data_IF_544064987024
#
_entry.id   IF_544064987024
#
_cell.length_a   1.000
_cell.length_b   1.000
_cell.length_c   1.000
_cell.angle_alpha   90.00
_cell.angle_beta   90.00
_cell.angle_gamma   90.00
#
_symmetry.space_group_name_H-M   'P 1'
#
loop_
_entity.id
_entity.type
_entity.pdbx_description
1 polymer ?
#
# COMPACT_ATOMS: atom_id res chain seq x y z
N UNK A 1 24.15 -14.57 -56.05
CA UNK A 1 23.63 -14.83 -54.56
C UNK A 1 24.96 -15.13 -53.61
N UNK A 2 24.69 -13.62 -52.87
CA UNK A 2 25.93 -14.16 -51.72
C UNK A 2 24.99 -14.93 -50.40
N UNK A 3 25.35 -15.75 -50.29
CA UNK A 3 24.90 -16.83 -48.96
C UNK A 3 25.24 -16.02 -47.77
N UNK A 4 24.61 -15.58 -47.25
CA UNK A 4 24.31 -15.17 -45.49
C UNK A 4 24.29 -16.07 -44.62
N UNK A 5 25.93 -15.94 -44.69
CA UNK A 5 26.72 -17.21 -43.34
C UNK A 5 26.30 -16.95 -42.13
N UNK A 6 25.25 -16.94 -41.82
CA UNK A 6 24.58 -16.90 -40.11
C UNK A 6 24.95 -17.70 -38.88
N UNK A 7 26.25 -18.38 -39.07
CA UNK A 7 26.89 -19.09 -38.63
C UNK A 7 27.85 -18.34 -37.77
N UNK A 8 27.64 -17.55 -36.79
CA UNK A 8 28.36 -17.16 -35.29
C UNK A 8 28.14 -17.93 -34.31
N UNK A 9 28.68 -18.95 -34.03
CA UNK A 9 28.84 -20.01 -33.15
C UNK A 9 28.96 -19.16 -31.94
N UNK A 10 27.79 -19.10 -30.79
CA UNK A 10 27.96 -18.05 -29.70
C UNK A 10 28.52 -18.57 -28.99
N UNK A 11 29.67 -17.64 -29.09
CA UNK A 11 30.93 -17.67 -27.72
C UNK A 11 30.46 -17.84 -26.51
N UNK A 12 30.32 -18.94 -25.86
CA UNK A 12 29.97 -19.15 -24.33
C UNK A 12 31.02 -18.28 -23.55
N UNK A 13 32.13 -18.05 -23.69
CA UNK A 13 33.37 -17.43 -22.86
C UNK A 13 32.75 -15.76 -23.36
N UNK A 14 32.36 -15.56 -24.04
CA UNK A 14 32.10 -14.23 -24.45
C UNK A 14 30.95 -13.87 -23.92
N UNK A 15 29.71 -14.48 -24.10
CA UNK A 15 28.60 -14.24 -22.73
C UNK A 15 28.71 -14.65 -21.48
N UNK A 16 29.72 -15.27 -21.34
CA UNK A 16 30.21 -14.95 -19.44
C UNK A 16 30.27 -13.82 -19.66
N UNK A 17 31.32 -13.46 -20.17
CA UNK A 17 32.17 -12.17 -19.70
C UNK A 17 31.39 -10.77 -20.12
N UNK A 18 30.67 -10.67 -20.91
CA UNK A 18 29.62 -9.55 -21.04
C UNK A 18 28.58 -9.58 -20.16
N UNK A 19 27.94 -10.74 -19.41
CA UNK A 19 27.32 -11.15 -18.11
C UNK A 19 27.71 -10.34 -17.29
N UNK A 20 29.02 -10.75 -16.60
CA UNK A 20 29.81 -10.46 -15.52
C UNK A 20 29.91 -9.22 -15.65
N UNK A 21 30.18 -8.14 -16.98
CA UNK A 21 30.27 -6.93 -16.75
C UNK A 21 29.01 -6.00 -16.40
N UNK A 22 27.71 -6.56 -16.85
CA UNK A 22 26.84 -6.33 -17.13
C UNK A 22 26.22 -6.24 -15.23
N UNK A 23 26.22 -7.69 -15.07
CA UNK A 23 26.49 -7.75 -13.46
C UNK A 23 26.68 -6.60 -12.68
N UNK A 24 28.38 -6.73 -13.04
CA UNK A 24 29.11 -5.36 -12.02
C UNK A 24 28.73 -4.29 -11.91
N UNK A 25 28.58 -3.63 -13.32
CA UNK A 25 27.64 -2.73 -13.22
C UNK A 25 26.48 -1.73 -12.91
N UNK A 26 25.39 -3.01 -13.02
CA UNK A 26 24.18 -3.17 -12.84
C UNK A 26 24.46 -2.88 -10.89
N UNK A 27 24.80 -3.67 -10.80
CA UNK A 27 25.41 -3.81 -9.39
C UNK A 27 25.59 -2.34 -8.64
N UNK A 28 26.69 -1.64 -9.11
CA UNK A 28 26.77 -0.49 -8.48
C UNK A 28 26.28 0.09 -8.92
N UNK A 29 24.93 0.43 -9.51
CA UNK A 29 24.01 1.30 -9.82
C UNK A 29 23.22 0.97 -9.01
N UNK A 30 22.60 -0.44 -8.70
CA UNK A 30 21.51 -0.73 -7.67
C UNK A 30 21.53 -0.79 -6.25
N UNK A 31 22.64 -0.93 -6.16
CA UNK A 31 23.35 -0.67 -4.93
C UNK A 31 22.69 0.04 -3.84
N UNK A 32 23.02 1.29 -3.80
CA UNK A 32 22.49 2.58 -2.79
C UNK A 32 20.92 2.16 -2.77
N UNK A 33 19.97 2.49 -3.87
CA UNK A 33 19.00 2.22 -4.30
C UNK A 33 17.95 0.92 -3.06
N UNK A 34 19.04 -0.43 -3.50
CA UNK A 34 18.92 -1.55 -2.63
C UNK A 34 18.90 -1.47 -1.03
N UNK A 35 19.88 -0.67 -0.69
CA UNK A 35 20.71 -0.01 0.51
C UNK A 35 19.07 0.63 1.04
N UNK A 36 18.78 1.78 0.30
CA UNK A 36 17.62 2.70 0.78
C UNK A 36 16.39 2.14 0.85
N UNK A 37 16.43 1.14 -0.01
CA UNK A 37 14.81 0.42 -0.20
C UNK A 37 14.83 -0.20 1.23
N UNK A 38 15.44 -0.82 1.34
CA UNK A 38 15.92 -1.91 2.86
C UNK A 38 15.88 -1.21 4.14
N UNK A 39 16.46 -0.26 4.15
CA UNK A 39 16.23 0.77 5.02
C UNK A 39 14.98 1.25 5.57
N UNK A 40 14.84 2.15 4.38
CA UNK A 40 13.60 2.59 4.88
C UNK A 40 12.35 1.86 4.62
N UNK A 41 12.02 0.66 4.22
CA UNK A 41 11.47 -0.57 4.38
C UNK A 41 11.56 -1.01 5.60
N UNK A 42 12.46 -1.38 6.28
CA UNK A 42 12.69 -1.87 7.83
C UNK A 42 11.85 -0.72 8.85
N UNK A 43 12.46 0.58 8.26
CA UNK A 43 11.78 2.16 9.26
C UNK A 43 10.27 1.84 8.82
N UNK A 44 9.85 1.61 8.07
CA UNK A 44 8.20 1.81 7.88
C UNK A 44 7.73 0.06 8.90
N UNK A 45 8.24 -0.35 8.98
CA UNK A 45 7.71 -1.53 9.66
C UNK A 45 7.56 -1.82 11.33
N UNK A 46 8.65 -0.21 11.74
CA UNK A 46 8.63 -0.07 13.25
C UNK A 46 8.27 1.43 13.48
N UNK A 47 7.70 2.25 12.32
CA UNK A 47 7.14 3.26 12.44
C UNK A 47 6.09 3.69 13.08
N UNK A 48 5.01 2.57 13.08
CA UNK A 48 3.45 2.77 13.94
C UNK A 48 3.72 2.69 15.46
N UNK A 49 4.46 1.26 15.76
CA UNK A 49 4.85 1.47 17.18
C UNK A 49 5.86 2.39 17.97
N UNK A 50 7.00 2.84 16.96
CA UNK A 50 7.90 3.89 17.58
C UNK A 50 6.86 5.26 17.48
N UNK A 51 6.00 5.28 16.56
CA UNK A 51 4.88 6.87 16.95
C UNK A 51 3.80 6.51 17.76
N UNK A 52 3.55 5.33 18.25
CA UNK A 52 2.58 5.25 19.31
C UNK A 52 3.85 5.26 20.64
N UNK A 53 5.15 5.19 21.11
CA UNK A 53 5.57 5.34 22.07
C UNK A 53 6.10 6.47 22.47
N UNK A 54 6.04 7.06 21.02
CA UNK A 54 6.52 8.99 21.27
C UNK A 54 5.16 9.62 21.78
N UNK A 55 4.15 9.27 20.74
CA UNK A 55 2.95 10.53 20.63
C UNK A 55 1.44 9.71 22.05
N UNK A 56 1.49 8.90 22.79
CA UNK A 56 0.38 8.25 23.45
C UNK A 56 -0.77 9.13 23.95
N UNK A 57 -0.07 10.20 23.91
CA UNK A 57 -1.58 11.37 24.50
C UNK A 57 -2.80 11.20 23.68
N UNK A 58 -2.67 11.49 22.30
CA UNK A 58 -4.23 11.32 21.10
C UNK A 58 -4.35 10.04 21.02
N UNK A 59 -3.98 9.18 21.09
CA UNK A 59 -4.65 7.13 20.47
C UNK A 59 -4.84 6.70 22.31
N UNK A 60 -4.74 6.86 23.43
CA UNK A 60 -5.17 6.60 24.43
C UNK A 60 -6.59 7.24 25.61
N UNK A 61 -7.30 6.50 25.63
CA UNK A 61 -8.23 6.98 26.57
C UNK A 61 -8.56 6.52 28.26
N UNK A 62 -9.01 6.85 29.41
CA UNK A 62 -9.61 5.97 29.92
C UNK A 62 -11.02 5.33 30.14
N UNK A 63 -11.17 4.30 29.74
CA UNK A 63 -12.09 3.13 29.45
C UNK A 63 -14.10 3.97 30.46
N UNK A 64 -14.58 4.16 29.89
CA UNK A 64 -15.70 4.65 30.16
C UNK A 64 -16.58 4.01 30.27
N UNK A 65 -17.69 4.09 30.97
CA UNK A 65 -19.23 2.77 30.94
C UNK A 65 -20.27 2.85 30.25
N UNK A 66 -19.90 3.35 28.88
CA UNK A 66 -20.63 3.18 27.71
C UNK A 66 -20.27 4.30 26.72
N UNK A 67 -19.66 3.73 25.43
CA UNK A 67 -19.76 4.76 24.21
C UNK A 67 -20.59 5.55 23.89
N UNK A 68 -20.39 6.66 23.44
CA UNK A 68 -21.25 7.33 22.62
C UNK A 68 -21.36 6.90 21.60
N UNK A 69 -22.61 7.63 20.72
CA UNK A 69 -23.04 7.00 19.05
C UNK A 69 -21.96 7.45 18.10
N UNK A 70 -21.82 6.62 17.47
CA UNK A 70 -20.55 7.13 16.40
C UNK A 70 -21.11 8.84 15.59
N UNK A 71 -22.40 8.84 15.44
CA UNK A 71 -23.53 10.04 14.94
C UNK A 71 -22.87 11.18 16.04
N UNK A 72 -23.17 10.79 17.48
CA UNK A 72 -22.86 12.21 18.12
C UNK A 72 -21.40 12.56 18.16
N UNK A 73 -20.16 11.57 18.29
CA UNK A 73 -19.04 11.41 17.83
C UNK A 73 -19.18 12.33 16.54
N UNK A 74 -19.20 12.07 15.21
CA UNK A 74 -19.21 12.75 14.10
C UNK A 74 -19.46 14.33 14.41
N UNK A 75 -20.65 14.63 15.03
CA UNK A 75 -21.34 16.04 15.25
C UNK A 75 -20.42 16.68 16.05
N UNK A 76 -19.47 16.31 17.09
CA UNK A 76 -18.48 17.12 18.07
C UNK A 76 -17.14 17.24 17.07
N UNK A 77 -16.85 16.60 15.84
CA UNK A 77 -16.02 16.84 14.77
C UNK A 77 -16.70 17.83 13.81
N UNK A 78 -17.92 17.68 13.67
CA UNK A 78 -18.51 18.71 12.68
C UNK A 78 -18.45 20.27 13.09
N UNK A 79 -18.66 20.45 14.12
CA UNK A 79 -18.86 21.39 15.57
C UNK A 79 -17.77 22.11 15.86
N UNK A 80 -16.25 21.41 14.93
CA UNK A 80 -15.06 21.71 15.39
C UNK A 80 -14.39 21.89 14.31
N UNK A 81 -14.88 21.56 13.19
CA UNK A 81 -14.19 21.87 11.78
C UNK A 81 -15.52 21.89 10.80
N UNK A 82 -16.03 22.88 10.68
CA UNK A 82 -17.16 22.96 9.72
C UNK A 82 -16.66 23.32 8.45
N UNK A 83 -15.39 23.73 8.22
CA UNK A 83 -14.91 23.92 6.70
C UNK A 83 -14.29 22.81 6.41
N UNK A 84 -14.34 21.31 6.97
CA UNK A 84 -13.88 19.93 6.46
C UNK A 84 -14.89 19.32 6.36
N UNK A 85 -14.72 18.38 5.08
CA UNK A 85 -15.72 17.33 4.78
C UNK A 85 -14.91 16.01 5.46
N UNK A 86 -15.98 15.58 6.65
CA UNK A 86 -15.50 14.21 7.25
C UNK A 86 -15.29 13.16 5.55
N UNK A 87 -14.17 12.32 5.65
CA UNK A 87 -14.12 11.52 4.20
C UNK A 87 -14.17 9.97 5.12
N UNK A 88 -13.39 9.86 6.35
CA UNK A 88 -13.21 8.40 6.36
C UNK A 88 -13.64 8.31 8.69
N UNK A 89 -13.88 7.31 9.24
CA UNK A 89 -14.48 7.30 10.17
C UNK A 89 -14.17 5.65 11.02
N UNK A 90 -12.83 5.78 11.73
CA UNK A 90 -12.47 4.66 12.14
C UNK A 90 -12.73 4.30 13.58
N UNK A 91 -13.49 3.86 13.57
CA UNK A 91 -14.61 3.17 15.73
C UNK A 91 -13.22 2.65 16.47
N UNK A 92 -13.54 2.64 17.69
CA UNK A 92 -12.40 2.23 18.76
C UNK A 92 -12.75 1.10 18.65
N UNK A 93 -11.51 0.33 18.43
CA UNK A 93 -11.69 -1.30 18.59
C UNK A 93 -11.24 -1.96 20.22
N UNK A 94 -10.60 -1.08 20.93
CA UNK A 94 -10.56 -1.49 22.01
C UNK A 94 -10.71 -0.23 23.05
N UNK A 95 -11.45 -0.52 24.29
CA UNK A 95 -12.34 0.63 25.46
C UNK A 95 -11.30 1.49 25.55
N UNK A 96 -9.81 1.73 25.75
CA UNK A 96 -9.00 2.19 26.40
C UNK A 96 -8.69 3.63 24.77
N UNK A 97 -8.78 3.10 23.78
CA UNK A 97 -8.50 3.81 22.43
C UNK A 97 -9.87 4.99 22.01
N UNK A 98 -8.99 6.16 21.33
CA UNK A 98 -9.58 6.78 20.62
C UNK A 98 -10.31 6.63 19.36
N UNK A 99 -11.51 7.01 18.92
CA UNK A 99 -11.97 7.15 17.83
C UNK A 99 -11.68 7.88 17.11
N UNK A 100 -11.63 8.11 15.49
CA UNK A 100 -10.51 8.41 14.70
C UNK A 100 -12.23 8.60 13.45
N UNK A 101 -11.02 10.47 12.90
CA UNK A 101 -12.10 10.62 11.89
C UNK A 101 -10.96 11.51 10.69
N UNK A 102 -11.47 11.05 9.43
CA UNK A 102 -10.26 11.77 8.63
C UNK A 102 -11.18 13.24 8.15
N UNK A 103 -10.82 13.98 8.35
CA UNK A 103 -11.30 15.50 7.56
C UNK A 103 -10.39 15.84 6.96
N UNK A 104 -11.12 16.40 5.92
CA UNK A 104 -10.41 16.90 4.59
C UNK A 104 -10.82 18.61 4.01
N UNK A 105 -10.04 19.22 4.13
CA UNK A 105 -10.19 21.20 3.48
C UNK A 105 -11.14 20.99 2.03
N UNK A 106 -12.45 21.22 1.97
CA UNK A 106 -13.39 21.59 1.11
C UNK A 106 -12.49 22.62 0.37
N UNK A 107 -11.86 22.16 -0.57
CA UNK A 107 -11.26 23.29 -1.35
C UNK A 107 -11.66 22.76 -2.83
N UNK A 108 -13.20 24.28 -3.43
CA UNK A 108 -13.19 23.99 -4.44
C UNK A 108 -12.36 24.03 -5.31
N UNK A 109 -13.25 23.75 -6.95
CA UNK A 109 -12.49 22.88 -8.42
C UNK A 109 -11.71 24.00 -9.16
N UNK A 110 -10.73 24.81 -8.19
CA UNK A 110 -10.11 26.28 -8.63
C UNK A 110 -8.70 25.08 -9.32
N UNK A 111 -8.19 25.68 -10.14
CA UNK A 111 -6.92 25.50 -11.08
C UNK A 111 -5.68 26.11 -10.39
N UNK A 112 -5.56 25.51 -9.40
CA UNK A 112 -4.07 26.00 -8.35
C UNK A 112 -4.08 25.59 -7.35
N UNK A 113 -2.93 24.38 -7.06
CA UNK A 113 -2.38 23.57 -6.39
C UNK A 113 -2.27 24.06 -5.55
N UNK A 114 -3.57 24.22 -4.58
CA UNK A 114 -3.30 23.65 -3.39
C UNK A 114 -3.66 22.74 -2.96
N UNK A 115 -2.56 21.95 -1.47
CA UNK A 115 -2.70 20.54 -1.26
C UNK A 115 -4.11 20.66 -0.61
N UNK A 116 -5.13 19.72 -0.97
CA UNK A 116 -5.93 19.81 0.27
C UNK A 116 -5.64 19.13 1.53
N UNK A 117 -5.47 20.42 2.34
CA UNK A 117 -5.59 19.80 3.96
C UNK A 117 -6.02 18.32 4.70
N UNK A 118 -5.44 17.66 4.77
CA UNK A 118 -6.12 16.33 5.49
C UNK A 118 -5.48 16.24 6.99
N UNK A 119 -6.78 16.13 7.90
CA UNK A 119 -6.61 16.11 9.62
C UNK A 119 -7.03 14.71 9.66
N UNK A 120 -6.62 13.72 10.48
CA UNK A 120 -6.63 13.00 11.17
C UNK A 120 -7.31 13.30 12.75
N UNK A 121 -8.11 13.58 12.92
CA UNK A 121 -9.14 13.67 14.48
C UNK A 121 -9.37 12.50 15.04
N UNK A 122 -8.79 12.70 16.72
CA UNK A 122 -8.78 12.06 17.46
C UNK A 122 -9.77 12.33 18.21
N UNK A 123 -10.92 11.21 19.11
CA UNK A 123 -12.13 11.97 19.60
C UNK A 123 -12.64 10.65 20.62
N UNK A 124 -12.64 11.34 22.24
CA UNK A 124 -12.84 9.94 23.00
C UNK A 124 -14.14 9.66 22.61
N UNK A 125 -14.20 8.00 23.09
CA UNK A 125 -15.44 7.69 22.17
C UNK A 125 -16.56 7.92 23.50
N UNK A 126 -16.28 7.94 24.83
CA UNK A 126 -16.99 8.30 26.03
C UNK A 126 -17.54 9.79 26.22
N UNK A 127 -16.32 10.40 25.90
CA UNK A 127 -17.09 12.07 26.26
C UNK A 127 -17.62 13.08 25.00
N UNK A 128 -17.24 12.62 23.49
CA UNK A 128 -16.96 13.17 22.04
C UNK A 128 -15.86 14.29 22.49
N UNK A 129 -14.89 14.66 23.59
CA UNK A 129 -14.28 15.36 23.55
C UNK A 129 -12.83 15.23 22.26
N UNK A 130 -12.71 16.37 21.36
CA UNK A 130 -11.68 16.34 20.72
C UNK A 130 -10.13 15.76 21.73
N UNK A 131 -9.00 15.01 21.37
CA UNK A 131 -8.29 14.84 22.01
C UNK A 131 -7.03 15.74 21.02
N UNK A 132 -7.63 15.73 20.04
CA UNK A 132 -6.39 16.32 18.97
C UNK A 132 -6.73 16.25 17.52
N UNK A 133 -5.29 16.67 16.75
CA UNK A 133 -5.23 16.47 15.34
C UNK A 133 -4.07 16.62 14.39
N UNK A 134 -4.22 15.06 13.91
CA UNK A 134 -2.70 15.66 13.06
C UNK A 134 -2.84 14.99 11.58
N UNK A 135 -1.84 16.15 10.80
CA UNK A 135 -2.00 15.22 9.66
C UNK A 135 -1.07 13.81 9.43
N UNK A 136 -1.97 13.20 8.87
CA UNK A 136 -0.90 11.92 8.16
C UNK A 136 0.29 12.07 7.36
N UNK A 137 0.48 13.22 6.42
CA UNK A 137 1.75 13.38 6.00
C UNK A 137 2.61 14.13 7.09
N UNK A 138 2.51 13.91 7.90
CA UNK A 138 3.61 14.59 9.08
C UNK A 138 4.13 13.82 9.71
N UNK A 139 3.23 12.48 9.66
CA UNK A 139 3.63 10.73 9.78
C UNK A 139 5.00 10.53 9.91
N UNK A 140 5.71 9.70 10.54
CA UNK A 140 7.27 8.76 10.84
C UNK A 140 7.07 8.28 9.60
N UNK A 141 5.73 7.32 9.37
CA UNK A 141 6.00 6.33 8.66
C UNK A 141 5.56 7.19 6.81
N UNK A 142 5.13 8.22 6.82
CA UNK A 142 4.18 9.09 5.86
C UNK A 142 5.82 9.14 5.18
N UNK A 143 6.57 10.00 6.14
CA UNK A 143 8.01 10.50 5.79
C UNK A 143 8.71 9.03 4.79
N UNK A 144 8.79 8.15 5.63
CA UNK A 144 9.67 6.81 4.99
C UNK A 144 8.95 5.96 3.86
N UNK A 145 7.93 6.38 3.91
CA UNK A 145 6.77 5.85 2.60
C UNK A 145 7.14 6.69 1.75
N UNK A 146 7.56 8.10 1.58
CA UNK A 146 7.32 9.21 0.28
C UNK A 146 9.09 9.11 -0.07
N UNK A 147 9.80 8.53 1.05
CA UNK A 147 11.26 8.30 0.46
C UNK A 147 11.51 6.86 0.28
N UNK A 148 10.73 6.03 0.18
CA UNK A 148 10.53 4.63 -0.32
C UNK A 148 10.20 4.54 -1.63
N UNK A 149 8.88 4.85 -2.08
CA UNK A 149 8.30 4.99 -3.20
C UNK A 149 8.72 6.13 -4.17
N UNK A 150 9.13 7.52 -3.91
CA UNK A 150 9.65 7.88 -4.56
C UNK A 150 10.85 8.99 -3.95
N UNK A 151 11.88 8.79 -3.43
CA UNK A 151 13.13 9.61 -2.95
C UNK A 151 12.63 10.99 -2.64
N UNK A 152 11.64 11.28 -2.07
CA UNK A 152 10.93 12.61 -2.09
C UNK A 152 11.32 13.90 -3.76
N UNK A 153 10.73 12.51 -4.85
CA UNK A 153 11.11 13.80 -6.17
C UNK A 153 10.06 13.12 -6.97
N UNK A 154 8.95 12.70 -6.41
CA UNK A 154 7.74 12.74 -7.05
C UNK A 154 7.82 11.46 -8.16
N UNK A 155 7.37 11.26 -9.36
CA UNK A 155 7.69 10.64 -10.61
C UNK A 155 9.13 10.12 -11.09
N UNK A 156 10.12 11.46 -10.83
CA UNK A 156 11.09 11.31 -11.20
C UNK A 156 12.13 10.03 -10.11
N UNK A 157 11.70 10.24 -9.05
CA UNK A 157 12.19 9.44 -7.77
C UNK A 157 11.52 8.08 -8.38
N UNK A 158 10.14 7.94 -8.32
CA UNK A 158 9.65 6.49 -8.68
C UNK A 158 10.33 5.30 -9.80
N UNK A 159 9.91 6.74 -10.98
CA UNK A 159 10.78 6.01 -12.34
C UNK A 159 12.13 5.68 -11.95
N UNK A 160 12.68 6.06 -11.23
CA UNK A 160 14.22 5.67 -10.47
C UNK A 160 14.14 4.62 -9.83
N UNK A 161 13.65 4.18 -8.75
CA UNK A 161 13.13 3.33 -8.23
C UNK A 161 13.12 2.19 -9.30
N UNK A 162 11.80 2.39 -9.49
CA UNK A 162 11.52 1.56 -11.13
C UNK A 162 12.75 0.32 -11.90
N UNK A 163 13.49 1.71 -12.37
CA UNK A 163 14.55 1.28 -13.01
C UNK A 163 15.04 0.44 -12.46
N UNK A 164 15.97 0.94 -11.52
CA UNK A 164 16.50 0.29 -10.51
C UNK A 164 16.41 -1.48 -9.87
N UNK A 165 15.16 -1.48 -9.69
CA UNK A 165 14.50 -2.83 -9.37
C UNK A 165 14.06 -3.66 -10.15
N UNK A 166 13.92 -2.72 -11.62
CA UNK A 166 14.04 -3.78 -13.25
C UNK A 166 15.74 -3.99 -13.34
N UNK A 167 16.46 -3.50 -12.92
CA UNK A 167 17.47 -3.55 -12.91
C UNK A 167 18.14 -4.70 -12.25
N UNK A 168 17.49 -4.72 -10.97
CA UNK A 168 18.02 -5.89 -9.50
C UNK A 168 17.19 -7.44 -10.40
N UNK A 169 16.27 -7.71 -10.87
CA UNK A 169 15.58 -8.79 -11.34
C UNK A 169 16.86 -9.36 -12.24
N UNK A 170 17.44 -8.15 -13.61
CA UNK A 170 18.41 -8.44 -14.42
C UNK A 170 19.58 -9.35 -13.48
N UNK A 171 20.09 -8.53 -12.89
CA UNK A 171 20.98 -8.75 -11.75
C UNK A 171 21.04 -10.76 -10.89
N UNK A 172 19.73 -10.57 -10.73
CA UNK A 172 19.88 -11.88 -9.73
C UNK A 172 19.70 -12.81 -11.14
N UNK A 173 18.94 -12.51 -12.23
CA UNK A 173 18.75 -13.98 -13.78
C UNK A 173 20.59 -13.61 -13.89
N UNK A 174 21.35 -13.08 -14.01
CA UNK A 174 22.55 -13.03 -14.49
C UNK A 174 23.26 -13.93 -13.28
N UNK A 175 23.18 -13.25 -12.26
CA UNK A 175 24.07 -13.64 -11.20
C UNK A 175 23.67 -15.27 -11.04
N UNK A 176 23.04 -16.05 -10.85
CA UNK A 176 22.48 -17.00 -11.02
C UNK A 176 22.80 -17.60 -12.31
N UNK A 177 22.96 -17.28 -13.26
CA UNK A 177 23.82 -17.83 -14.52
C UNK A 177 25.44 -18.00 -14.17
N UNK A 178 26.04 -16.72 -13.95
CA UNK A 178 27.56 -16.20 -13.57
C UNK A 178 27.81 -17.49 -11.94
N UNK A 179 26.74 -18.06 -11.43
CA UNK A 179 27.13 -18.97 -9.94
C UNK A 179 27.08 -20.36 -10.84
N UNK A 180 26.33 -20.91 -11.44
CA UNK A 180 26.36 -21.70 -12.28
C UNK A 180 27.47 -22.03 -12.76
N UNK A 181 27.72 -20.98 -13.76
CA UNK A 181 28.52 -21.29 -14.83
C UNK A 181 30.12 -21.80 -14.31
N UNK A 182 30.13 -21.29 -13.14
CA UNK A 182 31.40 -21.40 -12.37
C UNK A 182 31.52 -22.27 -11.05
N UNK A 183 30.17 -23.31 -11.16
CA UNK A 183 29.95 -24.42 -10.15
C UNK A 183 30.89 -25.65 -10.24
N UNK A 184 31.41 -25.96 -11.52
CA UNK A 184 32.28 -27.08 -12.29
C UNK A 184 33.54 -27.17 -11.94
N UNK A 185 33.71 -25.67 -11.41
CA UNK A 185 35.36 -25.32 -10.91
C UNK A 185 35.48 -26.45 -9.13
N UNK A 186 36.79 -27.32 -9.28
CA UNK A 186 36.66 -28.52 -7.80
C UNK A 186 37.48 -27.87 -6.72
N UNK A 187 37.37 -26.10 -6.57
CA UNK A 187 38.35 -25.73 -6.11
C UNK A 187 37.54 -26.30 -4.35
N UNK A 188 37.64 -26.51 -3.80
CA UNK A 188 37.25 -27.09 -2.35
C UNK A 188 38.05 -25.92 -1.22
N UNK A 189 37.91 -24.61 -1.82
CA UNK A 189 38.62 -23.54 -0.48
C UNK A 189 37.26 -23.74 0.47
N UNK A 190 38.10 -23.30 1.79
CA UNK A 190 37.36 -23.42 3.10
C UNK A 190 36.05 -22.38 3.28
N UNK A 191 34.73 -22.20 3.73
CA UNK A 191 34.24 -21.21 3.86
C UNK A 191 34.47 -19.87 4.60
N UNK A 192 35.74 -20.53 5.56
CA UNK A 192 35.55 -19.46 6.52
C UNK A 192 37.05 -18.81 6.54
N UNK A 193 37.75 -18.42 4.89
CA UNK A 193 38.81 -17.46 4.76
C UNK A 193 37.69 -16.21 4.23
N UNK A 194 37.17 -15.08 5.30
CA UNK A 194 36.68 -13.77 4.86
C UNK A 194 37.95 -13.47 4.36
N UNK A 195 39.31 -13.49 4.93
CA UNK A 195 40.46 -12.05 4.50
C UNK A 195 40.94 -11.93 3.02
N UNK A 196 40.65 -13.22 2.24
CA UNK A 196 40.40 -13.25 0.68
C UNK A 196 39.74 -12.86 -0.45
N UNK A 197 40.17 -12.26 -1.60
CA UNK A 197 38.81 -11.70 -2.42
C UNK A 197 38.22 -12.76 -3.20
N UNK A 198 38.55 -14.17 -3.09
CA UNK A 198 37.94 -15.55 -3.31
C UNK A 198 37.27 -16.15 -2.30
N UNK A 199 37.24 -15.43 -1.25
CA UNK A 199 36.35 -15.71 0.28
C UNK A 199 35.05 -14.85 -0.09
N UNK A 200 35.25 -13.59 -0.36
CA UNK A 200 34.20 -12.62 -0.45
C UNK A 200 33.65 -12.60 -1.51
N UNK A 201 34.02 -13.23 -2.54
CA UNK A 201 32.88 -14.31 -3.92
C UNK A 201 32.74 -15.27 -3.90
N UNK A 202 32.65 -15.98 -2.67
CA UNK A 202 32.00 -17.15 -2.58
C UNK A 202 30.71 -16.71 -1.29
N UNK A 203 31.43 -15.89 -0.49
CA UNK A 203 30.44 -15.51 -0.12
C UNK A 203 29.15 -14.86 -0.63
N UNK A 204 29.54 -13.90 -1.53
CA UNK A 204 28.17 -13.12 -2.53
C UNK A 204 27.90 -14.08 -3.34
N UNK A 205 28.48 -15.43 -3.69
CA UNK A 205 27.55 -16.31 -4.39
C UNK A 205 26.49 -17.30 -3.62
N UNK A 206 27.11 -17.58 -2.24
CA UNK A 206 26.31 -18.51 -1.55
C UNK A 206 24.86 -17.33 -0.95
N UNK A 207 25.37 -16.28 -0.58
CA UNK A 207 23.97 -15.18 0.10
C UNK A 207 23.16 -15.18 -1.05
N UNK A 208 23.92 -14.45 -2.29
CA UNK A 208 23.05 -14.22 -3.86
C UNK A 208 21.68 -15.44 -3.57
N UNK A 209 22.57 -16.88 -3.48
CA UNK A 209 21.68 -18.02 -4.13
C UNK A 209 20.92 -18.08 -3.08
N UNK A 210 21.01 -17.81 -2.04
CA UNK A 210 19.74 -17.79 -0.49
C UNK A 210 18.72 -17.00 -1.44
N UNK A 211 19.44 -15.88 -1.37
CA UNK A 211 18.51 -14.74 -1.23
C UNK A 211 17.62 -14.64 -2.45
N UNK A 212 18.37 -15.38 -3.84
CA UNK A 212 17.49 -15.09 -4.94
C UNK A 212 16.21 -14.96 -5.16
N UNK A 213 15.45 -16.14 -4.65
CA UNK A 213 13.89 -16.33 -4.94
C UNK A 213 13.08 -14.93 -4.37
N UNK A 214 13.26 -14.88 -2.45
CA UNK A 214 12.90 -14.22 -1.97
C UNK A 214 12.83 -12.66 -2.45
N UNK A 215 14.30 -12.21 -3.00
CA UNK A 215 14.89 -10.92 -3.25
C UNK A 215 14.04 -10.80 -4.86
N UNK A 216 13.49 -12.01 -5.58
CA UNK A 216 13.28 -12.06 -7.05
C UNK A 216 11.74 -11.38 -6.79
N UNK A 217 11.13 -11.84 -5.37
CA UNK A 217 9.35 -11.93 -5.01
C UNK A 217 9.20 -10.58 -4.57
N UNK A 218 10.22 -10.10 -3.77
CA UNK A 218 10.08 -8.65 -3.38
C UNK A 218 10.16 -7.55 -4.20
N UNK A 219 11.38 -7.54 -5.52
CA UNK A 219 11.26 -6.77 -6.39
C UNK A 219 10.11 -6.53 -7.03
N UNK A 220 10.10 -8.10 -7.64
CA UNK A 220 8.71 -8.09 -8.55
C UNK A 220 6.66 -7.75 -7.86
N UNK A 221 6.70 -7.99 -6.52
CA UNK A 221 5.89 -7.03 -5.59
C UNK A 221 6.21 -5.78 -5.74
N UNK A 222 7.36 -4.97 -5.60
CA UNK A 222 7.68 -3.66 -5.52
C UNK A 222 7.18 -3.06 -7.01
N UNK A 223 7.57 -3.79 -8.20
CA UNK A 223 7.28 -3.24 -9.62
C UNK A 223 5.96 -3.22 -9.83
N UNK A 224 4.98 -4.12 -8.96
CA UNK A 224 3.35 -3.82 -9.46
C UNK A 224 3.22 -2.24 -8.48
N UNK A 225 3.96 -1.55 -7.73
CA UNK A 225 3.22 -0.52 -7.16
C UNK A 225 3.76 0.67 -7.67
N UNK A 226 4.60 0.24 -9.03
CA UNK A 226 5.61 1.70 -9.81
C UNK A 226 4.44 1.83 -10.95
N UNK A 227 4.67 3.43 -11.35
CA UNK A 227 3.94 4.06 -12.96
C UNK A 227 4.19 3.53 -13.70
N UNK A 228 5.09 2.87 -14.11
CA UNK A 228 5.04 2.29 -15.56
C UNK A 228 4.73 0.83 -15.24
N UNK A 229 5.84 -0.17 -14.33
CA UNK A 229 5.32 -1.75 -14.54
C UNK A 229 3.86 -2.18 -14.18
N UNK A 230 3.73 -1.15 -12.80
CA UNK A 230 2.54 -0.96 -12.11
C UNK A 230 1.17 -0.75 -13.15
N UNK A 231 1.69 -0.22 -13.92
CA UNK A 231 0.00 -0.15 -14.86
C UNK A 231 -0.01 -1.35 -15.42
N UNK A 232 1.13 -1.74 -16.28
CA UNK A 232 1.41 -3.32 -16.73
C UNK A 232 0.64 -4.22 -16.24
N UNK A 233 1.58 -4.16 -14.53
CA UNK A 233 0.98 -5.89 -14.10
C UNK A 233 -0.05 -5.95 -13.65
N UNK A 234 -0.72 -4.41 -12.74
CA UNK A 234 -1.91 -4.60 -12.56
C UNK A 234 -3.26 -4.54 -13.67
N UNK A 235 -2.97 -3.80 -14.55
CA UNK A 235 -4.03 -3.81 -15.94
C UNK A 235 -5.05 -5.13 -15.55
N UNK A 236 -4.13 -6.05 -16.09
CA UNK A 236 -4.84 -7.48 -16.05
C UNK A 236 -5.73 -7.84 -14.86
N UNK A 237 -5.59 -7.73 -13.91
CA UNK A 237 -6.43 -7.69 -12.94
C UNK A 237 -7.74 -7.08 -12.48
N UNK A 238 -7.63 -5.78 -12.88
CA UNK A 238 -8.49 -4.80 -13.00
C UNK A 238 -9.65 -5.65 -14.45
N UNK A 239 -9.19 -6.30 -14.99
CA UNK A 239 -10.25 -6.96 -15.80
C UNK A 239 -11.01 -8.68 -15.51
N UNK A 240 -10.51 -8.68 -14.69
CA UNK A 240 -10.56 -10.25 -13.90
C UNK A 240 -12.22 -10.38 -13.30
N UNK A 241 -12.58 -11.25 -13.71
CA UNK A 241 -14.52 -11.53 -13.56
C UNK A 241 -14.29 -11.95 -11.95
N UNK A 242 -13.31 -11.93 -10.98
CA UNK A 242 -13.74 -12.26 -9.46
C UNK A 242 -14.35 -10.76 -8.69
N UNK A 243 -14.32 -9.90 -8.72
CA UNK A 243 -15.29 -8.24 -8.37
C UNK A 243 -16.56 -8.02 -9.30
N UNK A 244 -17.30 -8.90 -10.22
CA UNK A 244 -18.66 -8.79 -10.57
C UNK A 244 -19.41 -8.71 -9.76
N UNK A 245 -19.98 -7.60 -9.78
CA UNK A 245 -21.13 -7.09 -9.16
C UNK A 245 -22.52 -6.85 -10.09
N UNK A 246 -23.52 -6.79 -9.93
CA UNK A 246 -24.25 -6.77 -11.10
C UNK A 246 -25.44 -5.46 -10.88
N UNK A 247 -25.08 -5.02 -9.88
CA UNK A 247 -25.04 -3.30 -9.94
C UNK A 247 -24.64 -2.35 -10.79
N UNK A 248 -25.46 -1.29 -10.71
CA UNK A 248 -24.58 -0.28 -12.24
C UNK A 248 -23.60 0.21 -11.46
N UNK A 249 -22.05 0.48 -12.41
CA UNK A 249 -21.24 1.03 -11.88
C UNK A 249 -20.42 2.04 -12.17
N UNK A 250 -19.81 3.14 -11.26
CA UNK A 250 -19.34 4.46 -11.50
C UNK A 250 -17.80 4.36 -12.68
N UNK A 251 -17.79 4.99 -13.35
CA UNK A 251 -16.62 5.41 -13.73
C UNK A 251 -15.45 5.71 -12.83
N UNK A 252 -15.58 5.58 -11.66
CA UNK A 252 -14.48 5.56 -10.52
C UNK A 252 -14.43 4.40 -9.87
N UNK A 253 -13.45 4.45 -9.65
CA UNK A 253 -12.14 2.69 -9.51
C UNK A 253 -12.19 3.16 -7.72
N UNK A 254 -11.75 1.65 -7.23
CA UNK A 254 -11.24 1.91 -5.42
C UNK A 254 -10.64 2.56 -5.16
N UNK A 255 -9.21 2.51 -6.18
CA UNK A 255 -8.31 3.42 -5.81
C UNK A 255 -8.56 4.87 -5.23
N UNK A 256 -9.64 5.29 -5.70
CA UNK A 256 -10.74 6.56 -5.39
C UNK A 256 -10.75 6.73 -3.80
N UNK A 257 -10.41 5.72 -3.25
CA UNK A 257 -10.73 5.67 -1.62
C UNK A 257 -9.27 5.50 -1.12
N UNK A 258 -8.44 5.67 -1.75
CA UNK A 258 -6.92 5.81 -1.41
C UNK A 258 -6.86 7.22 -1.06
N UNK A 259 -6.53 7.43 -0.29
CA UNK A 259 -6.26 9.37 0.36
C UNK A 259 -4.69 9.63 0.66
N UNK A 260 -4.18 10.49 -0.17
CA UNK A 260 -2.47 10.93 0.42
C UNK A 260 -1.48 10.05 -0.11
N UNK A 261 -1.80 9.22 -0.95
CA UNK A 261 -1.34 8.69 -1.80
C UNK A 261 -0.88 7.17 -1.12
N UNK A 262 -1.64 7.13 0.20
CA UNK A 262 -1.02 5.78 0.67
C UNK A 262 -2.42 4.94 0.35
N UNK A 263 -2.01 3.65 -0.33
CA UNK A 263 -2.44 2.55 -0.40
C UNK A 263 -3.64 1.60 0.30
N UNK A 264 -4.32 2.18 0.61
CA UNK A 264 -5.65 1.67 1.79
C UNK A 264 -6.46 0.47 1.23
N UNK A 265 -6.66 0.41 0.06
CA UNK A 265 -8.18 -0.79 -0.40
C UNK A 265 -6.90 -1.62 -1.19
N UNK A 266 -7.48 -3.27 -1.07
CA UNK A 266 -6.32 -4.31 -1.38
C UNK A 266 -6.14 -3.68 -3.00
N UNK A 267 -4.72 -4.27 -3.26
CA UNK A 267 -4.34 -4.15 -4.47
C UNK A 267 -5.26 -5.07 -5.83
N UNK A 268 -5.86 -5.64 -5.41
CA UNK A 268 -6.72 -6.52 -6.41
C UNK A 268 -7.80 -5.85 -6.49
N UNK A 269 -8.49 -4.96 -5.74
CA UNK A 269 -10.05 -3.93 -6.11
C UNK A 269 -9.72 -2.57 -6.37
N UNK A 270 -8.44 -1.94 -6.30
CA UNK A 270 -7.88 -0.62 -6.69
C UNK A 270 -8.40 -0.15 -8.27
N UNK A 271 -8.43 -1.40 -9.48
CA UNK A 271 -9.01 -0.69 -10.33
C UNK A 271 -10.16 -1.26 -10.97
N UNK A 272 -10.66 -2.03 -9.94
CA UNK A 272 -12.52 -2.48 -10.05
C UNK A 272 -13.41 -0.75 -10.00
N UNK A 273 -14.28 -0.95 -10.60
CA UNK A 273 -15.12 0.09 -10.54
C UNK A 273 -15.99 0.07 -9.25
N UNK A 274 -16.17 1.33 -8.76
CA UNK A 274 -17.43 1.85 -7.30
C UNK A 274 -18.44 1.13 -7.93
N UNK A 275 -19.40 0.93 -7.36
CA UNK A 275 -20.74 0.65 -7.42
C UNK A 275 -21.16 1.86 -7.24
N UNK A 276 -22.40 2.42 -7.92
CA UNK A 276 -23.42 3.19 -8.00
C UNK A 276 -24.91 3.27 -7.01
N UNK A 277 -24.76 4.00 -6.15
CA UNK A 277 -25.97 4.43 -5.49
C UNK A 277 -26.54 5.41 -5.72
N UNK A 278 -27.71 4.99 -5.99
CA UNK A 278 -28.96 5.45 -6.22
C UNK A 278 -29.13 7.21 -5.62
N UNK A 279 -29.33 8.33 -6.30
CA UNK A 279 -29.49 9.51 -5.77
C UNK A 279 -30.56 9.61 -4.74
N UNK A 280 -29.92 10.09 -3.86
CA UNK A 280 -31.21 10.21 -2.64
C UNK A 280 -31.44 11.32 -1.63
N UNK A 281 -32.55 12.04 -1.76
CA UNK A 281 -32.70 13.54 -1.14
C UNK A 281 -32.41 13.32 0.41
N UNK A 282 -32.55 11.75 0.87
CA UNK A 282 -31.78 12.09 2.68
C UNK A 282 -30.61 10.72 2.50
N UNK A 283 -29.78 10.84 2.99
CA UNK A 283 -28.45 9.71 3.09
C UNK A 283 -28.61 9.54 4.76
N UNK A 284 -28.28 8.25 4.70
CA UNK A 284 -28.38 7.24 5.76
C UNK A 284 -27.42 7.86 7.08
N UNK A 285 -27.67 8.09 8.11
CA UNK A 285 -26.70 8.31 9.41
C UNK A 285 -25.45 7.49 9.59
N UNK A 286 -24.76 7.73 10.23
CA UNK A 286 -23.51 7.01 10.64
C UNK A 286 -23.69 6.04 11.46
N UNK A 287 -24.68 6.15 12.31
CA UNK A 287 -25.16 4.99 13.32
C UNK A 287 -25.54 3.88 12.62
N UNK A 288 -26.07 4.06 11.18
CA UNK A 288 -27.17 3.14 10.52
C UNK A 288 -26.00 2.24 9.59
N UNK A 289 -25.03 2.70 9.21
CA UNK A 289 -23.90 1.81 8.77
C UNK A 289 -22.89 1.09 9.49
N UNK A 290 -22.65 1.63 10.77
CA UNK A 290 -22.27 1.27 12.08
C UNK A 290 -23.11 -0.03 12.25
N UNK A 291 -24.34 0.09 12.05
CA UNK A 291 -24.95 -1.28 12.65
C UNK A 291 -25.16 -1.93 11.68
N UNK A 292 -24.89 -1.73 10.22
CA UNK A 292 -24.82 -2.54 9.51
C UNK A 292 -23.43 -3.38 9.10
N UNK A 293 -22.25 -2.72 9.82
CA UNK A 293 -21.29 -3.06 10.03
C UNK A 293 -20.93 -4.35 11.28
N UNK A 294 -21.88 -4.39 12.03
CA UNK A 294 -21.52 -4.96 13.05
C UNK A 294 -22.59 -6.36 13.12
N UNK A 295 -23.88 -5.65 12.02
CA UNK A 295 -24.66 -6.81 11.63
C UNK A 295 -24.23 -8.08 11.00
N UNK A 296 -22.62 -7.61 10.12
CA UNK A 296 -21.88 -8.35 9.13
C UNK A 296 -20.91 -8.74 9.92
N UNK A 297 -20.71 -8.94 11.56
CA UNK A 297 -19.89 -9.38 12.39
C UNK A 297 -18.20 -8.70 11.99
N UNK A 298 -18.42 -7.58 11.52
CA UNK A 298 -17.22 -6.72 11.12
C UNK A 298 -16.24 -6.21 13.08
N UNK A 299 -15.14 -6.31 13.47
CA UNK A 299 -14.59 -6.17 14.69
C UNK A 299 -14.01 -4.64 14.48
N UNK A 300 -13.11 -4.66 13.55
CA UNK A 300 -12.11 -4.11 13.58
C UNK A 300 -12.73 -3.59 11.49
N UNK A 301 -13.02 -2.40 11.37
CA UNK A 301 -13.15 -2.01 9.90
C UNK A 301 -13.37 -0.05 10.22
N UNK A 302 -13.33 0.26 9.18
CA UNK A 302 -13.64 1.63 8.82
C UNK A 302 -14.40 2.05 8.31
N UNK A 303 -15.15 3.03 7.81
CA UNK A 303 -16.01 3.57 6.90
C UNK A 303 -15.81 4.97 6.48
N UNK A 304 -15.60 4.65 4.92
CA UNK A 304 -15.88 6.15 3.82
C UNK A 304 -17.07 6.50 3.66
N UNK A 305 -16.85 7.33 3.91
CA UNK A 305 -18.38 8.64 3.57
C UNK A 305 -18.58 8.65 2.09
N UNK A 306 -19.66 8.75 1.38
CA UNK A 306 -19.40 9.06 0.30
C UNK A 306 -19.70 10.26 -0.20
N UNK A 307 -18.42 10.31 -1.09
CA UNK A 307 -17.84 11.95 -1.87
C UNK A 307 -18.80 12.76 -3.16
N UNK A 308 -20.18 12.14 -3.28
CA UNK A 308 -21.10 12.55 -3.48
C UNK A 308 -22.78 11.55 -3.74
N UNK A 309 -23.48 12.50 -4.52
CA UNK A 309 -24.91 11.48 -3.99
C UNK A 309 -25.34 10.74 -4.78
N UNK A 310 -24.28 10.38 -5.74
CA UNK A 310 -24.05 9.00 -6.38
C UNK A 310 -22.97 7.70 -6.19
N UNK A 311 -22.57 8.06 -4.79
CA UNK A 311 -21.62 7.57 -4.08
C UNK A 311 -22.25 6.52 -3.11
N UNK A 312 -21.86 5.38 -2.91
CA UNK A 312 -22.09 4.22 -2.28
C UNK A 312 -21.29 4.86 -0.52
N UNK A 313 -21.74 4.55 0.35
CA UNK A 313 -20.90 4.61 1.60
C UNK A 313 -20.30 3.08 1.40
N UNK A 314 -18.77 2.87 2.34
CA UNK A 314 -18.15 2.01 1.90
C UNK A 314 -17.57 1.40 3.12
N UNK A 315 -17.57 -0.14 3.25
CA UNK A 315 -17.05 -0.32 5.18
C UNK A 315 -15.73 -1.11 4.22
N UNK A 316 -15.25 -0.79 4.87
CA UNK A 316 -13.39 -1.41 4.51
C UNK A 316 -13.07 -2.32 5.58
N UNK A 317 -12.23 -3.67 5.96
CA UNK A 317 -11.57 -4.18 6.50
C UNK A 317 -10.36 -5.27 5.89
N UNK A 318 -9.20 -4.21 6.26
CA UNK A 318 -8.36 -4.75 5.36
C UNK A 318 -6.77 -4.75 6.10
N UNK A 319 -5.69 -5.69 5.67
CA UNK A 319 -4.64 -5.58 6.42
C UNK A 319 -3.71 -4.92 5.77
N UNK A 320 -4.16 -4.36 4.74
CA UNK A 320 -2.94 -3.31 4.24
C UNK A 320 -3.37 -1.74 4.88
N UNK A 321 -4.36 -1.45 5.19
CA UNK A 321 -5.06 -0.50 6.21
C UNK A 321 -4.87 -0.95 8.07
N UNK A 322 -4.33 -1.77 7.85
CA UNK A 322 -3.89 -2.40 9.67
C UNK A 322 -5.27 -2.63 10.28
N UNK A 323 -6.03 -2.75 9.95
CA UNK A 323 -7.27 -2.83 10.64
C UNK A 323 -7.66 -4.18 11.43
N UNK A 324 -6.94 -5.55 10.39
CA UNK A 324 -7.03 -6.50 10.50
C UNK A 324 -5.81 -7.52 10.16
N UNK A 325 -5.12 -8.29 10.77
CA UNK A 325 -4.07 -9.21 10.47
C UNK A 325 -3.92 -10.16 9.60
N UNK A 326 -5.35 -10.89 9.56
CA UNK A 326 -5.84 -12.03 8.95
C UNK A 326 -5.83 -11.79 7.22
N UNK A 327 -5.47 -11.59 6.14
CA UNK A 327 -5.99 -11.48 4.82
C UNK A 327 -7.23 -11.76 4.73
N UNK A 328 -7.05 -13.47 4.81
CA UNK A 328 -8.32 -14.24 4.17
C UNK A 328 -9.32 -13.54 5.17
N UNK A 329 -9.85 -12.73 5.52
CA UNK A 329 -10.72 -12.25 6.31
C UNK A 329 -11.03 -10.71 5.87
N UNK A 330 -10.16 -10.39 5.04
CA UNK A 330 -10.95 -9.25 4.11
C UNK A 330 -12.17 -8.96 3.89
N UNK A 331 -12.83 -7.80 3.82
CA UNK A 331 -13.78 -7.56 3.27
C UNK A 331 -14.32 -6.42 2.95
N UNK A 332 -14.53 -5.91 1.70
CA UNK A 332 -15.34 -4.93 1.65
C UNK A 332 -16.85 -4.81 1.59
N UNK A 333 -17.48 -4.11 2.06
CA UNK A 333 -19.12 -3.71 1.54
C UNK A 333 -19.19 -2.52 1.40
N UNK A 334 -20.51 -2.51 0.06
CA UNK A 334 -20.80 -1.20 -0.78
C UNK A 334 -22.37 -1.17 -0.05
N UNK A 335 -22.51 0.02 0.32
CA UNK A 335 -24.17 0.18 0.96
C UNK A 335 -24.84 1.46 -0.02
N UNK A 336 -26.03 1.02 -0.05
CA UNK A 336 -26.95 2.44 -1.14
C UNK A 336 -27.17 3.52 -0.07
N UNK A 337 -26.80 4.73 -0.15
CA UNK A 337 -26.45 5.96 0.70
C UNK A 337 -28.36 6.13 1.20
N UNK A 338 -29.37 5.95 0.70
CA UNK A 338 -30.75 5.96 0.60
C UNK A 338 -31.30 4.98 1.71
N UNK A 339 -31.11 3.57 1.69
CA UNK A 339 -32.13 2.96 1.99
C UNK A 339 -31.26 1.52 2.62
N UNK A 340 -29.95 1.74 2.55
CA UNK A 340 -28.96 0.63 3.33
C UNK A 340 -28.70 -0.71 2.73
N UNK A 341 -29.39 -0.65 1.32
CA UNK A 341 -29.35 -2.16 0.57
C UNK A 341 -27.75 -2.17 0.64
N UNK A 342 -27.18 -3.37 0.16
CA UNK A 342 -26.12 -4.03 0.28
C UNK A 342 -25.95 -4.19 -1.44
N UNK A 343 -25.11 -3.21 -1.78
CA UNK A 343 -24.67 -3.00 -3.56
C UNK A 343 -23.56 -4.26 -3.90
N UNK A 344 -22.84 -3.99 -3.12
CA UNK A 344 -21.55 -5.16 -3.38
C UNK A 344 -21.36 -5.50 -2.16
N UNK A 345 -20.97 -6.87 -2.09
CA UNK A 345 -20.62 -7.57 -0.48
C UNK A 345 -19.18 -8.41 -1.30
N UNK A 346 -17.89 -8.19 -0.80
CA UNK A 346 -16.64 -8.41 -1.34
C UNK A 346 -15.57 -9.08 -0.43
N UNK A 347 -15.98 -10.00 0.35
CA UNK A 347 -14.91 -10.93 1.07
C UNK A 347 -13.51 -11.50 0.03
N UNK A 348 -12.45 -11.71 1.21
CA UNK A 348 -11.40 -11.87 0.18
C UNK A 348 -11.59 -13.42 -0.95
N UNK A 349 -12.24 -13.62 -0.56
CA UNK A 349 -12.32 -14.88 -1.63
C UNK A 349 -13.29 -14.88 -3.07
N UNK A 350 -13.54 -13.66 -2.83
CA UNK A 350 -13.79 -12.57 -4.38
C UNK A 350 -13.15 -11.75 -5.25
N UNK A 351 -11.65 -11.57 -4.71
CA UNK A 351 -10.92 -11.19 -4.99
C UNK A 351 -10.22 -11.34 -6.29
#
# INVERSE_FOLDING_TARGET
MPQLNLGSSFNVKQLYLALWRWHFYAGLFVIPFLLMLTLSGFGMLIAKPVEAFFNPTFTMVDAGAKPLSAQALLSSVDARYPQFDVKLYIPSTVDTEAAKFVVVSGGGEGHGGHHKQSLMVYVNPYTGALLGAKDPADSFYALLETFHGSLFMGDIGDNLIEIASGLGVLMIISGLYLAWAKSNSPNKTSLFILKSRAGWRRLHRLIGFVIAIPLFLFLLSGLSWTNIWGGVLVQPWGSLPGTGFEVPKTEITHDAMNEHGAHKVPWALEQTPLPESKTAEQTLGLNSIVGIAKGKGLTHYRIHFPKSERRAWTISSTTIAGDITNPFTERTVHIDQSNGQILADLPFADY
#
